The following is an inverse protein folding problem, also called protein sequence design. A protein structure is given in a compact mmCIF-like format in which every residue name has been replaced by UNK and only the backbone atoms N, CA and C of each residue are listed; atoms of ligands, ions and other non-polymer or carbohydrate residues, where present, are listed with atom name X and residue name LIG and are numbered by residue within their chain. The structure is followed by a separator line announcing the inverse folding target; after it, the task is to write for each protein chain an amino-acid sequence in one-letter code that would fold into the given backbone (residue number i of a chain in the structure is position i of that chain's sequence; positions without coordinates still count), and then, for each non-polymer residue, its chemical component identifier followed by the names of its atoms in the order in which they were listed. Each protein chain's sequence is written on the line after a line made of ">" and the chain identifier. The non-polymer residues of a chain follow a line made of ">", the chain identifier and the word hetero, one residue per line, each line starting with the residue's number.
data_IF_674132472133
#
_entry.id   IF_674132472133
#
_cell.length_a   1.000
_cell.length_b   1.000
_cell.length_c   1.000
_cell.angle_alpha   90.00
_cell.angle_beta   90.00
_cell.angle_gamma   90.00
#
_symmetry.space_group_name_H-M   'P 1'
#
loop_
_entity.id
_entity.type
_entity.pdbx_description
1 polymer ?
#
# COMPACT_ATOMS: atom_id res chain seq x y z
N UNK A 1 -28.18 -12.15 -8.19
CA UNK A 1 -27.15 -12.84 -7.01
C UNK A 1 -27.53 -13.20 -6.26
N UNK A 2 -27.23 -14.21 -5.68
CA UNK A 2 -27.19 -15.42 -4.97
C UNK A 2 -27.66 -14.96 -3.58
N UNK A 3 -28.60 -14.98 -2.57
CA UNK A 3 -28.96 -14.62 -1.41
C UNK A 3 -27.52 -15.15 -0.32
N UNK A 4 -27.05 -15.71 -0.53
CA UNK A 4 -25.38 -16.17 -0.07
C UNK A 4 -24.43 -15.14 -0.59
N UNK A 5 -24.65 -15.02 -1.53
CA UNK A 5 -23.26 -14.04 -2.19
C UNK A 5 -23.39 -12.74 -1.86
N UNK A 6 -24.72 -12.52 -1.75
CA UNK A 6 -25.42 -11.02 -0.88
C UNK A 6 -24.89 -10.65 0.57
N UNK A 7 -25.10 -11.70 1.32
CA UNK A 7 -24.82 -11.79 2.47
C UNK A 7 -23.59 -12.15 2.87
N UNK A 8 -22.18 -12.49 2.07
CA UNK A 8 -21.24 -12.78 2.19
C UNK A 8 -20.45 -11.19 1.77
N UNK A 9 -20.83 -10.62 0.73
CA UNK A 9 -20.69 -9.04 0.76
C UNK A 9 -21.09 -8.12 1.46
N UNK A 10 -22.29 -7.85 1.97
CA UNK A 10 -22.29 -7.11 3.02
C UNK A 10 -21.74 -7.92 4.44
N UNK A 11 -21.63 -8.63 4.79
CA UNK A 11 -20.45 -9.46 5.79
C UNK A 11 -19.37 -8.90 5.63
N UNK A 12 -18.90 -8.40 4.63
CA UNK A 12 -17.07 -7.70 4.58
C UNK A 12 -16.96 -6.67 4.03
N UNK A 13 -18.41 -5.76 4.13
CA UNK A 13 -18.17 -3.95 3.99
C UNK A 13 -18.36 -3.95 5.74
N UNK A 14 -19.29 -4.75 6.29
CA UNK A 14 -19.32 -4.63 7.62
C UNK A 14 -17.78 -4.55 8.32
N UNK A 15 -17.59 -5.56 8.18
CA UNK A 15 -16.12 -5.45 8.69
C UNK A 15 -15.24 -4.67 8.32
N UNK A 16 -14.73 -4.19 7.25
CA UNK A 16 -14.26 -3.00 6.76
C UNK A 16 -14.88 -1.55 7.19
N UNK A 17 -15.91 -1.57 7.05
CA UNK A 17 -16.44 -0.62 8.69
C UNK A 17 -16.33 -0.31 9.96
N UNK A 18 -16.21 -1.55 10.40
CA UNK A 18 -16.00 -1.76 11.93
C UNK A 18 -14.61 -1.65 11.56
N UNK A 19 -13.17 -2.25 11.18
CA UNK A 19 -12.34 -1.58 11.29
C UNK A 19 -11.85 -0.18 11.22
N UNK A 20 -12.17 0.29 10.02
CA UNK A 20 -11.93 1.57 9.78
C UNK A 20 -12.65 2.60 11.21
N UNK A 21 -13.79 2.28 12.00
CA UNK A 21 -13.72 3.33 12.77
C UNK A 21 -13.21 2.50 14.12
N UNK A 22 -12.50 1.12 14.13
CA UNK A 22 -11.61 0.67 15.11
C UNK A 22 -10.05 1.46 14.77
N UNK A 23 -9.58 1.69 13.90
CA UNK A 23 -8.77 2.14 13.63
C UNK A 23 -8.28 3.72 13.54
N UNK A 24 -9.46 4.01 13.58
CA UNK A 24 -9.75 5.82 13.14
C UNK A 24 -9.45 6.05 15.55
N UNK A 25 -10.17 5.05 15.77
CA UNK A 25 -10.28 5.46 17.53
C UNK A 25 -8.91 5.34 17.85
N UNK A 26 -8.09 4.27 17.61
CA UNK A 26 -7.10 4.11 17.35
C UNK A 26 -5.41 5.16 17.21
N UNK A 27 -5.82 5.68 16.16
CA UNK A 27 -5.03 6.52 15.11
C UNK A 27 -4.89 8.14 15.98
N UNK A 28 -6.28 8.48 16.18
CA UNK A 28 -6.50 8.95 17.60
C UNK A 28 -5.78 9.24 18.26
N UNK A 29 -6.56 8.49 19.24
CA UNK A 29 -5.66 8.26 20.41
C UNK A 29 -4.23 8.10 20.49
N UNK A 30 -3.27 7.06 19.57
CA UNK A 30 -2.23 7.03 19.32
C UNK A 30 -1.19 8.50 19.26
N UNK A 31 -1.60 9.10 18.51
CA UNK A 31 -1.01 10.59 18.18
C UNK A 31 -1.56 11.89 19.07
N UNK A 32 -2.62 11.32 19.97
CA UNK A 32 -2.82 12.20 21.31
C UNK A 32 -2.06 11.56 22.73
N UNK A 33 -1.54 10.80 22.59
CA UNK A 33 -0.76 10.06 23.55
C UNK A 33 0.80 10.21 23.18
N UNK A 34 1.47 10.47 22.02
CA UNK A 34 2.77 11.05 21.30
C UNK A 34 3.41 11.58 22.54
N UNK A 35 4.30 11.79 23.03
CA UNK A 35 5.44 12.41 24.08
C UNK A 35 5.88 13.93 23.62
N UNK A 36 5.28 15.12 24.54
CA UNK A 36 5.92 16.01 24.56
C UNK A 36 4.29 16.81 24.10
N UNK A 37 4.18 17.95 23.95
CA UNK A 37 3.25 19.27 24.05
C UNK A 37 3.23 19.70 22.42
N UNK A 38 2.35 19.95 21.80
CA UNK A 38 2.10 20.10 20.04
C UNK A 38 2.34 21.50 20.34
N UNK A 39 1.74 22.60 21.25
CA UNK A 39 1.51 23.76 21.32
C UNK A 39 2.92 24.12 21.26
N UNK A 40 3.95 23.51 22.46
CA UNK A 40 5.36 23.73 22.78
C UNK A 40 6.53 23.82 21.21
N UNK A 41 5.84 22.65 20.75
CA UNK A 41 7.01 22.07 19.63
C UNK A 41 6.36 23.17 18.30
N UNK A 42 5.41 23.25 18.18
CA UNK A 42 4.87 24.61 16.98
C UNK A 42 5.71 25.80 17.15
N UNK A 43 5.33 26.49 18.56
CA UNK A 43 5.94 27.72 18.95
C UNK A 43 7.70 27.86 19.32
N UNK A 44 7.98 26.45 19.25
CA UNK A 44 10.04 26.31 19.29
C UNK A 44 10.48 27.35 20.36
N UNK A 45 11.37 28.01 19.61
CA UNK A 45 11.77 29.44 20.47
C UNK A 45 11.19 30.13 21.23
N UNK A 46 9.76 30.86 20.49
CA UNK A 46 8.67 31.59 20.91
C UNK A 46 7.76 31.11 21.92
N UNK A 47 8.49 29.89 22.81
CA UNK A 47 7.43 29.18 23.49
C UNK A 47 7.31 29.73 24.67
N UNK A 48 7.09 30.91 25.52
CA UNK A 48 6.39 31.22 26.35
C UNK A 48 5.20 30.84 27.13
N UNK A 49 5.08 30.53 28.56
CA UNK A 49 3.94 29.88 28.91
C UNK A 49 2.46 30.62 28.75
N UNK A 50 2.17 31.97 28.25
CA UNK A 50 1.19 32.67 27.36
C UNK A 50 0.50 32.19 26.30
N UNK A 51 1.94 32.39 25.38
CA UNK A 51 1.48 31.85 24.19
C UNK A 51 1.32 30.30 24.05
N UNK A 52 1.92 29.48 24.47
CA UNK A 52 1.54 28.00 24.94
C UNK A 52 0.01 28.03 25.25
N UNK A 53 -0.54 28.56 26.35
CA UNK A 53 -2.12 28.43 26.57
C UNK A 53 -2.54 28.52 25.44
N UNK A 54 -2.32 29.85 24.71
CA UNK A 54 -3.01 30.40 23.98
C UNK A 54 -3.26 29.71 22.62
N UNK A 55 -2.42 29.51 22.60
CA UNK A 55 -2.33 28.22 21.17
C UNK A 55 -2.87 26.92 21.64
N UNK A 56 -2.58 26.40 22.91
CA UNK A 56 -3.67 25.17 23.02
C UNK A 56 -5.06 25.50 23.03
N UNK A 57 -5.62 26.51 23.59
CA UNK A 57 -6.85 26.96 23.60
C UNK A 57 -7.50 27.36 22.07
N UNK A 58 -6.69 27.95 21.19
CA UNK A 58 -6.99 27.84 19.92
C UNK A 58 -6.95 26.47 19.16
N UNK A 59 -6.28 25.31 19.36
CA UNK A 59 -6.34 24.16 18.74
C UNK A 59 -7.30 23.49 19.68
N UNK A 60 -8.19 23.67 20.42
CA UNK A 60 -8.92 23.30 21.57
C UNK A 60 -8.34 22.07 22.22
N UNK A 61 -7.03 22.02 22.42
CA UNK A 61 -6.05 20.97 22.77
C UNK A 61 -6.56 20.80 24.63
N UNK A 62 -6.62 22.05 24.66
CA UNK A 62 -7.78 21.58 26.38
C UNK A 62 -8.74 21.13 26.63
N UNK A 63 -9.29 20.51 25.76
CA UNK A 63 -11.00 20.00 25.49
C UNK A 63 -10.59 18.06 26.02
N UNK A 64 -11.67 17.54 26.34
CA UNK A 64 -11.33 16.36 26.46
C UNK A 64 -11.71 15.42 25.22
N UNK A 65 -10.38 14.39 25.75
CA UNK A 65 -10.08 13.91 23.86
C UNK A 65 -11.23 12.88 23.46
N UNK A 66 -11.81 12.72 24.55
CA UNK A 66 -12.94 11.81 23.59
C UNK A 66 -14.17 13.18 22.55
N UNK A 67 -14.44 13.93 23.39
CA UNK A 67 -15.11 15.54 22.34
C UNK A 67 -14.25 15.43 21.14
N UNK A 68 -12.72 15.64 21.13
CA UNK A 68 -12.31 15.61 19.77
C UNK A 68 -12.42 14.78 18.66
N UNK A 69 -11.89 13.87 19.62
CA UNK A 69 -12.11 12.53 18.62
C UNK A 69 -13.75 12.65 17.90
N UNK A 70 -14.58 12.97 18.53
CA UNK A 70 -16.19 12.79 18.31
C UNK A 70 -15.97 13.35 17.38
N UNK A 71 -16.03 15.43 17.54
CA UNK A 71 -15.69 16.25 16.46
C UNK A 71 -15.12 15.81 14.91
N UNK A 72 -13.77 15.46 15.50
CA UNK A 72 -13.16 14.84 14.34
C UNK A 72 -13.63 13.79 13.39
N UNK A 73 -14.44 13.23 14.15
CA UNK A 73 -15.09 11.80 13.38
C UNK A 73 -16.14 12.22 12.48
N UNK A 74 -17.08 13.37 12.97
CA UNK A 74 -17.98 13.76 12.38
C UNK A 74 -17.45 14.87 10.81
N UNK A 75 -16.16 15.18 11.28
CA UNK A 75 -15.75 16.14 10.54
C UNK A 75 -15.31 15.36 9.04
N UNK A 76 -14.76 13.87 9.00
CA UNK A 76 -14.29 13.12 8.26
C UNK A 76 -15.67 12.75 7.63
N UNK A 77 -16.67 12.48 8.45
CA UNK A 77 -17.68 11.87 7.66
C UNK A 77 -18.72 12.86 6.41
N UNK A 78 -18.10 14.27 6.88
CA UNK A 78 -18.69 15.50 6.19
C UNK A 78 -17.57 15.60 5.30
N UNK A 79 -16.32 15.16 5.19
CA UNK A 79 -15.35 15.30 3.86
C UNK A 79 -14.39 16.45 4.29
N UNK A 80 -14.64 17.24 5.64
CA UNK A 80 -13.49 17.96 6.16
C UNK A 80 -12.76 17.33 7.00
N UNK A 81 -11.40 17.55 6.45
CA UNK A 81 -10.11 16.76 6.95
C UNK A 81 -9.58 18.01 7.92
N UNK A 82 -9.84 19.15 8.24
CA UNK A 82 -9.77 19.80 8.78
C UNK A 82 -8.65 21.17 8.48
N UNK A 83 -7.42 21.66 9.23
CA UNK A 83 -6.57 22.61 9.12
C UNK A 83 -5.27 21.72 9.56
N UNK A 84 -4.08 22.13 9.56
CA UNK A 84 -2.83 22.03 9.41
C UNK A 84 -2.61 22.43 10.42
N UNK A 85 -1.99 22.13 11.32
CA UNK A 85 -1.48 22.95 12.60
C UNK A 85 -0.22 23.94 12.35
N UNK A 86 0.62 23.04 11.21
CA UNK A 86 1.88 23.83 10.79
C UNK A 86 1.61 24.74 10.42
N UNK A 87 1.02 24.33 8.77
CA UNK A 87 1.11 25.37 7.83
C UNK A 87 0.02 26.12 8.20
N UNK A 88 -1.39 26.34 8.75
CA UNK A 88 -2.11 26.91 8.76
C UNK A 88 -3.50 26.73 7.34
N UNK A 89 -2.79 25.51 6.70
CA UNK A 89 -3.91 25.72 5.12
C UNK A 89 -4.67 24.50 5.76
N UNK A 90 -5.80 24.23 4.40
CA UNK A 90 -6.42 23.31 4.37
C UNK A 90 -5.95 22.07 4.12
N UNK A 91 -6.24 21.17 4.88
CA UNK A 91 -5.66 19.67 4.53
C UNK A 91 -5.84 19.21 3.49
N UNK A 92 -7.51 18.93 2.87
CA UNK A 92 -7.50 18.22 1.25
C UNK A 92 -6.57 19.05 0.51
N UNK A 93 -6.08 20.64 0.48
CA UNK A 93 -5.07 21.26 -0.12
C UNK A 93 -3.87 20.48 -0.33
N UNK A 94 -3.47 19.83 0.86
CA UNK A 94 -2.21 19.96 1.28
C UNK A 94 -2.09 18.34 0.79
N UNK A 95 -2.82 17.51 0.74
CA UNK A 95 -3.10 16.20 0.23
C UNK A 95 -3.59 16.01 -1.47
N UNK A 96 -4.04 16.94 -1.81
CA UNK A 96 -5.18 16.41 -3.30
C UNK A 96 -3.61 16.19 -4.67
N UNK A 97 -3.04 17.34 -4.35
CA UNK A 97 -1.90 16.67 -5.39
C UNK A 97 -0.69 15.67 -5.17
N UNK A 98 -0.12 15.74 -3.59
CA UNK A 98 0.75 14.70 -3.30
C UNK A 98 -0.13 13.29 -3.55
N UNK A 99 -1.30 12.85 -2.82
CA UNK A 99 -1.85 12.06 -3.43
C UNK A 99 -2.42 11.23 -4.72
N UNK A 100 -2.55 12.36 -5.56
CA UNK A 100 -2.14 11.85 -6.92
C UNK A 100 -1.07 11.62 -7.42
N UNK A 101 -0.07 11.52 -6.84
CA UNK A 101 1.63 11.70 -6.84
C UNK A 101 2.04 10.04 -6.57
N UNK A 102 1.30 9.67 -5.45
CA UNK A 102 1.24 8.29 -4.52
C UNK A 102 0.41 7.47 -5.47
N UNK A 103 -0.72 8.13 -5.93
CA UNK A 103 -1.59 6.76 -6.96
C UNK A 103 -0.62 6.66 -7.73
N UNK A 104 -0.21 7.61 -8.37
CA UNK A 104 0.94 7.31 -10.08
C UNK A 104 1.66 6.49 -9.43
N UNK A 105 2.47 7.10 -8.77
CA UNK A 105 3.39 5.59 -7.90
C UNK A 105 2.89 4.31 -8.03
N UNK A 106 2.29 4.27 -7.13
CA UNK A 106 1.41 2.94 -7.04
C UNK A 106 0.63 1.84 -8.36
N UNK A 107 0.37 2.98 -9.26
CA UNK A 107 -0.07 2.43 -10.50
C UNK A 107 0.69 1.86 -11.32
N UNK A 108 2.04 2.69 -11.51
CA UNK A 108 2.68 2.32 -12.20
C UNK A 108 3.48 1.34 -12.16
N UNK A 109 3.57 0.96 -10.71
CA UNK A 109 4.57 -0.13 -9.90
C UNK A 109 3.72 -1.12 -10.47
N UNK A 110 2.37 -1.35 -10.11
CA UNK A 110 1.43 -2.36 -10.25
C UNK A 110 1.41 -2.66 -11.71
N UNK A 111 1.38 -1.74 -12.45
CA UNK A 111 1.37 -2.12 -14.09
C UNK A 111 2.39 -2.82 -14.13
N UNK A 112 3.56 -2.93 -14.02
CA UNK A 112 5.14 -3.89 -13.94
C UNK A 112 4.70 -4.83 -13.11
N UNK A 113 4.83 -4.97 -11.77
CA UNK A 113 4.87 -5.82 -10.66
C UNK A 113 3.67 -7.18 -10.92
N UNK A 114 2.68 -6.20 -11.37
CA UNK A 114 1.50 -7.95 -11.65
C UNK A 114 1.86 -8.88 -12.65
N UNK A 115 1.69 -7.92 -14.02
CA UNK A 115 2.29 -9.28 -15.23
C UNK A 115 3.70 -9.62 -14.53
N UNK A 116 4.52 -9.00 -14.17
CA UNK A 116 5.76 -10.00 -13.87
C UNK A 116 5.44 -10.92 -12.66
N UNK A 117 4.94 -10.59 -11.27
CA UNK A 117 4.85 -11.76 -10.28
C UNK A 117 3.66 -12.59 -10.82
N UNK A 118 2.67 -12.50 -12.17
CA UNK A 118 1.97 -13.44 -12.71
C UNK A 118 2.87 -14.32 -13.47
N UNK A 119 3.29 -13.58 -14.17
CA UNK A 119 4.24 -14.93 -15.24
C UNK A 119 5.40 -15.60 -14.53
N UNK A 120 6.05 -15.15 -13.88
CA UNK A 120 7.00 -15.71 -13.23
C UNK A 120 6.73 -16.61 -11.91
N UNK A 121 5.42 -16.48 -11.52
CA UNK A 121 4.64 -17.26 -10.51
C UNK A 121 4.10 -18.63 -11.18
N UNK A 122 3.44 -18.64 -12.03
CA UNK A 122 2.77 -19.54 -13.04
C UNK A 122 3.83 -20.02 -13.62
N UNK A 123 4.60 -19.40 -14.34
CA UNK A 123 5.52 -20.43 -15.06
C UNK A 123 6.16 -21.43 -14.26
N UNK A 124 6.85 -20.64 -13.16
CA UNK A 124 7.61 -21.22 -12.21
C UNK A 124 6.86 -22.97 -11.52
N UNK A 125 5.59 -22.92 -11.13
CA UNK A 125 4.60 -23.78 -10.61
C UNK A 125 5.08 -24.52 -11.81
N UNK A 126 4.07 -23.91 -13.18
CA UNK A 126 4.25 -24.99 -14.26
C UNK A 126 5.55 -26.18 -14.32
N UNK A 127 6.74 -25.08 -14.46
CA UNK A 127 8.37 -25.89 -14.06
C UNK A 127 8.36 -26.77 -13.04
N UNK A 128 7.75 -26.64 -12.00
CA UNK A 128 8.33 -27.60 -10.77
C UNK A 128 8.98 -28.11 -11.00
N UNK A 129 10.09 -28.32 -9.92
CA UNK A 129 11.27 -28.98 -9.44
C UNK A 129 12.32 -28.77 -10.81
N UNK A 130 12.25 -27.70 -11.67
CA UNK A 130 13.29 -27.74 -12.75
C UNK A 130 14.24 -26.70 -11.69
N UNK A 131 15.60 -26.29 -12.49
CA UNK A 131 16.67 -25.34 -12.84
C UNK A 131 16.23 -23.73 -12.29
N UNK A 132 14.96 -23.65 -13.74
CA UNK A 132 14.11 -22.31 -13.60
C UNK A 132 13.07 -22.17 -12.51
N UNK A 133 12.72 -22.99 -11.97
CA UNK A 133 12.09 -22.69 -10.65
C UNK A 133 12.89 -22.92 -9.34
N UNK A 134 13.58 -23.09 -9.65
CA UNK A 134 14.40 -23.25 -8.05
C UNK A 134 15.25 -22.20 -8.22
N UNK A 135 15.53 -21.27 -9.44
CA UNK A 135 16.33 -19.94 -9.56
C UNK A 135 15.40 -18.79 -9.29
N UNK A 136 14.05 -18.57 -9.69
CA UNK A 136 12.94 -18.16 -9.48
C UNK A 136 12.83 -18.23 -7.50
N UNK A 137 12.93 -18.98 -7.26
CA UNK A 137 12.25 -19.70 -5.67
C UNK A 137 13.56 -18.87 -4.33
N UNK A 138 14.43 -19.06 -5.68
CA UNK A 138 16.19 -18.75 -4.35
C UNK A 138 15.94 -16.87 -4.65
N UNK A 139 15.93 -16.79 -5.90
CA UNK A 139 15.95 -15.15 -6.05
C UNK A 139 14.29 -14.51 -5.03
N UNK A 140 13.63 -14.18 -5.04
CA UNK A 140 12.28 -14.22 -4.06
C UNK A 140 12.93 -14.12 -3.29
N UNK A 141 13.02 -15.71 -2.51
CA UNK A 141 13.40 -15.71 -1.09
C UNK A 141 14.48 -14.52 -0.56
N UNK A 142 15.88 -14.36 -1.27
CA UNK A 142 16.56 -13.43 -1.48
C UNK A 142 16.08 -11.88 -1.56
N UNK A 143 15.73 -11.66 -2.23
CA UNK A 143 14.87 -10.15 -2.60
C UNK A 143 13.85 -10.15 -0.73
N UNK A 144 13.30 -11.28 -0.36
CA UNK A 144 12.11 -11.20 0.51
C UNK A 144 12.78 -10.73 1.88
N UNK A 145 14.29 -11.67 1.80
CA UNK A 145 14.89 -11.15 3.24
C UNK A 145 15.66 -10.41 3.40
N UNK A 146 15.46 -8.92 2.29
CA UNK A 146 16.49 -7.86 2.30
C UNK A 146 15.40 -7.07 2.82
N UNK A 147 15.60 -5.88 4.01
CA UNK A 147 14.66 -5.00 4.35
C UNK A 147 14.47 -3.78 2.98
N UNK A 148 13.53 -3.46 2.94
CA UNK A 148 12.76 -2.86 1.40
C UNK A 148 13.93 -1.58 1.71
N UNK A 149 14.19 -1.32 2.88
CA UNK A 149 14.72 0.04 2.67
C UNK A 149 16.19 0.53 2.04
N UNK A 150 16.77 -0.82 2.19
CA UNK A 150 18.18 -1.35 1.82
C UNK A 150 18.00 -1.78 0.08
N UNK A 151 17.09 -2.16 0.03
CA UNK A 151 17.02 -2.08 -1.10
C UNK A 151 17.16 -0.98 -1.92
N UNK A 152 16.27 -0.17 -1.74
CA UNK A 152 16.06 1.49 -2.27
C UNK A 152 17.50 2.43 -2.14
N UNK A 153 18.50 2.03 -1.17
CA UNK A 153 19.41 2.74 -0.44
C UNK A 153 20.47 1.89 -1.92
N UNK A 154 20.52 1.20 -1.85
CA UNK A 154 21.43 -0.18 -2.49
C UNK A 154 21.40 0.27 -3.93
N UNK A 155 20.10 0.52 -4.35
CA UNK A 155 19.54 0.66 -6.12
C UNK A 155 20.25 2.40 -6.08
N UNK A 156 19.83 3.11 -5.17
CA UNK A 156 20.43 4.24 -5.04
C UNK A 156 21.72 4.99 -5.49
N UNK A 157 22.69 3.61 -4.36
CA UNK A 157 24.22 4.15 -4.53
C UNK A 157 24.85 3.36 -6.03
N UNK A 158 24.23 2.19 -6.32
CA UNK A 158 24.63 1.79 -7.91
C UNK A 158 23.99 2.40 -8.58
N UNK A 159 22.71 2.66 -8.79
CA UNK A 159 22.63 3.33 -10.04
C UNK A 159 22.94 5.16 -10.09
N UNK A 160 22.46 5.78 -9.23
CA UNK A 160 23.00 6.93 -9.01
C UNK A 160 24.23 7.36 -8.84
N UNK A 161 24.61 6.77 -7.79
CA UNK A 161 26.32 7.01 -7.50
C UNK A 161 27.18 6.38 -8.35
N UNK A 162 27.20 5.92 -8.14
CA UNK A 162 28.26 4.38 -9.24
C UNK A 162 28.33 4.53 -10.61
N UNK A 163 27.36 4.30 -11.57
CA UNK A 163 26.85 3.77 -12.66
C UNK A 163 25.83 5.48 -12.86
N UNK A 164 25.69 6.50 -12.56
CA UNK A 164 25.16 7.88 -13.33
C UNK A 164 24.17 7.60 -14.00
N UNK A 165 23.51 6.72 -13.65
CA UNK A 165 22.06 6.45 -15.09
C UNK A 165 21.07 7.21 -15.05
N UNK A 166 20.76 6.94 -13.62
CA UNK A 166 19.38 7.68 -12.91
C UNK A 166 19.49 8.58 -11.98
N UNK A 167 18.28 9.69 -11.84
CA UNK A 167 18.73 10.85 -11.00
C UNK A 167 18.26 10.04 -9.13
N UNK A 168 19.45 10.35 -8.43
CA UNK A 168 19.21 10.01 -7.05
C UNK A 168 17.60 10.22 -6.30
N UNK A 169 17.56 11.17 -6.74
CA UNK A 169 15.61 12.22 -6.04
C UNK A 169 14.75 12.47 -7.65
N UNK A 170 13.88 12.11 -7.14
CA UNK A 170 12.59 12.38 -7.87
C UNK A 170 11.81 13.74 -7.74
N UNK A 171 12.37 14.70 -7.76
CA UNK A 171 11.34 15.90 -8.49
C UNK A 171 10.60 16.16 -9.00
N UNK A 172 9.26 15.33 -8.73
CA UNK A 172 7.92 15.24 -9.93
C UNK A 172 7.81 16.66 -10.47
N UNK A 173 8.03 17.90 -9.82
CA UNK A 173 7.80 18.91 -10.28
C UNK A 173 8.50 19.40 -11.52
N UNK A 174 9.25 19.08 -12.00
CA UNK A 174 10.63 19.06 -12.46
C UNK A 174 10.29 18.12 -14.54
N UNK A 175 9.00 17.63 -14.43
CA UNK A 175 8.83 16.68 -15.44
C UNK A 175 8.37 17.50 -16.63
N UNK A 176 8.62 17.58 -17.62
CA UNK A 176 8.06 18.29 -19.42
C UNK A 176 8.54 17.59 -20.60
N UNK A 177 8.90 16.41 -19.98
CA UNK A 177 9.11 15.14 -20.84
C UNK A 177 8.43 13.92 -20.47
N UNK A 178 8.23 13.14 -21.64
CA UNK A 178 8.02 11.84 -21.50
C UNK A 178 9.27 11.03 -20.88
N UNK A 179 10.71 11.40 -21.52
CA UNK A 179 11.79 11.01 -21.04
C UNK A 179 12.26 11.55 -19.51
N UNK A 180 11.93 13.12 -18.75
CA UNK A 180 12.14 13.00 -17.78
C UNK A 180 11.07 12.44 -17.02
N UNK A 181 10.21 12.25 -17.22
CA UNK A 181 8.77 11.04 -16.17
C UNK A 181 9.21 10.38 -15.95
N UNK A 182 10.06 9.64 -17.10
CA UNK A 182 10.25 7.72 -17.09
C UNK A 182 11.86 7.89 -16.32
N UNK A 183 12.93 8.99 -16.29
CA UNK A 183 13.49 9.64 -14.71
C UNK A 183 13.77 9.37 -13.63
N UNK A 184 12.64 10.42 -13.80
CA UNK A 184 11.85 10.45 -12.03
C UNK A 184 11.65 9.60 -11.16
N UNK A 185 10.65 8.86 -12.39
CA UNK A 185 10.34 7.43 -11.76
C UNK A 185 10.45 6.18 -11.77
N UNK A 186 12.03 6.19 -12.23
CA UNK A 186 13.02 5.05 -12.34
C UNK A 186 13.16 4.14 -11.07
N UNK A 187 13.86 4.67 -10.52
CA UNK A 187 14.62 4.36 -9.43
C UNK A 187 13.29 4.12 -8.18
N UNK A 188 12.10 5.22 -7.99
CA UNK A 188 10.77 4.59 -6.89
C UNK A 188 10.51 3.45 -7.88
N UNK A 189 10.05 3.26 -8.79
CA UNK A 189 9.16 2.13 -9.43
C UNK A 189 10.05 0.84 -9.25
N UNK A 190 11.10 1.14 -9.91
CA UNK A 190 12.25 -0.27 -10.19
C UNK A 190 12.20 -0.93 -8.66
N UNK A 191 12.93 -0.24 -7.33
CA UNK A 191 12.82 -0.68 -5.84
C UNK A 191 10.96 -0.69 -6.07
N UNK A 192 10.21 -0.73 -5.64
CA UNK A 192 8.82 -1.22 -5.67
C UNK A 192 8.56 -2.27 -6.21
N UNK A 193 8.25 -2.53 -7.28
CA UNK A 193 8.13 -3.21 -8.43
C UNK A 193 9.54 -4.66 -7.56
N UNK A 194 10.65 -4.63 -7.91
CA UNK A 194 11.45 -5.70 -7.32
C UNK A 194 10.76 -6.22 -5.67
N UNK A 195 10.72 -5.67 -4.97
CA UNK A 195 10.40 -5.98 -3.70
C UNK A 195 9.00 -6.75 -3.55
N UNK A 196 7.76 -6.09 -4.29
CA UNK A 196 6.21 -6.06 -4.42
C UNK A 196 6.12 -7.49 -5.20
N UNK A 197 7.32 -7.97 -6.54
CA UNK A 197 7.07 -8.65 -7.02
C UNK A 197 7.40 -9.97 -6.39
N UNK A 198 8.61 -9.76 -5.44
CA UNK A 198 9.06 -11.18 -5.12
C UNK A 198 7.57 -11.75 -4.04
N UNK A 199 7.42 -11.06 -3.42
CA UNK A 199 6.20 -11.37 -2.62
C UNK A 199 5.25 -12.38 -3.63
N UNK A 200 4.47 -11.34 -4.46
CA UNK A 200 3.49 -11.80 -5.28
C UNK A 200 3.86 -13.06 -5.98
N UNK A 201 5.03 -13.32 -6.68
CA UNK A 201 5.67 -14.43 -7.09
C UNK A 201 5.30 -15.72 -6.31
N UNK A 202 6.07 -15.74 -5.43
CA UNK A 202 5.85 -16.94 -4.10
C UNK A 202 4.40 -17.00 -3.46
N UNK A 203 3.41 -16.20 -3.63
CA UNK A 203 2.45 -16.38 -3.61
C UNK A 203 1.35 -17.01 -4.44
N UNK A 204 1.96 -16.75 -5.53
CA UNK A 204 0.82 -16.76 -6.82
C UNK A 204 1.31 -17.88 -7.26
N UNK A 205 2.95 -18.63 -7.17
CA UNK A 205 3.36 -20.19 -7.25
C UNK A 205 2.31 -21.04 -6.77
N UNK A 206 2.92 -20.56 -5.52
CA UNK A 206 1.82 -21.71 -3.77
C UNK A 206 0.45 -22.24 -4.46
N UNK A 207 -0.09 -20.68 -4.94
CA UNK A 207 -1.92 -20.84 -5.26
C UNK A 207 -1.98 -21.70 -6.50
N UNK A 208 -1.08 -21.74 -7.54
CA UNK A 208 -1.02 -22.74 -8.64
C UNK A 208 -1.50 -23.97 -8.33
N UNK A 209 0.38 -23.80 -7.54
CA UNK A 209 0.81 -25.56 -7.15
C UNK A 209 -0.23 -26.12 -6.23
N UNK A 210 -0.48 -25.64 -5.49
CA UNK A 210 -1.84 -26.23 -4.49
C UNK A 210 -3.12 -26.88 -5.19
N UNK A 211 -3.21 -26.08 -6.75
CA UNK A 211 -4.49 -26.25 -7.46
C UNK A 211 -4.25 -27.46 -8.11
N UNK A 212 -3.00 -27.16 -8.69
CA UNK A 212 -2.02 -28.58 -9.18
C UNK A 212 -2.48 -29.84 -8.75
N UNK A 213 -2.21 -29.82 -7.78
CA UNK A 213 -2.27 -30.98 -6.72
C UNK A 213 -3.61 -31.45 -6.57
N UNK A 214 -4.93 -30.73 -6.98
CA UNK A 214 -6.21 -31.16 -6.71
C UNK A 214 -6.36 -32.63 -7.61
N UNK A 215 -7.42 -33.36 -7.06
CA UNK A 215 -7.83 -34.81 -7.82
C UNK A 215 -8.49 -34.50 -9.60
N UNK A 216 -9.08 -33.48 -9.44
CA UNK A 216 -9.86 -32.84 -11.13
C UNK A 216 -8.49 -32.63 -11.51
N UNK A 217 -7.34 -31.99 -11.81
CA UNK A 217 -5.92 -31.98 -12.15
C UNK A 217 -5.67 -33.19 -12.40
N UNK A 218 -5.27 -34.17 -11.64
CA UNK A 218 -5.28 -35.63 -11.79
C UNK A 218 -5.73 -36.28 -12.89
N UNK A 219 -7.23 -36.40 -12.73
CA UNK A 219 -8.05 -36.52 -13.46
C UNK A 219 -8.05 -36.22 -15.45
N UNK A 220 -7.62 -34.83 -15.47
CA UNK A 220 -7.06 -34.52 -16.60
C UNK A 220 -6.11 -35.05 -17.15
N UNK A 221 -4.78 -34.89 -16.18
CA UNK A 221 -3.62 -35.68 -16.43
C UNK A 221 -4.36 -37.16 -16.99
N UNK A 222 -4.55 -37.72 -16.35
CA UNK A 222 -4.98 -39.25 -16.53
C UNK A 222 -5.15 -39.52 -18.27
N UNK A 223 -6.26 -38.23 -18.53
CA UNK A 223 -6.89 -38.27 -19.69
C UNK A 223 -6.44 -37.69 -20.81
N UNK A 224 -5.10 -37.29 -20.73
CA UNK A 224 -3.91 -37.55 -21.62
C UNK A 224 -4.05 -35.82 -22.21
N UNK A 225 -4.71 -34.86 -21.30
CA UNK A 225 -4.40 -33.50 -21.26
C UNK A 225 -2.98 -32.68 -21.23
N UNK A 226 -2.47 -31.90 -21.94
CA UNK A 226 -1.15 -31.51 -22.15
C UNK A 226 -0.39 -29.93 -21.03
N UNK A 227 0.26 -30.33 -20.34
CA UNK A 227 0.42 -29.52 -19.19
C UNK A 227 0.14 -28.08 -19.65
N UNK A 228 0.32 -27.27 -20.30
CA UNK A 228 -0.25 -26.47 -20.45
C UNK A 228 -1.94 -26.20 -20.32
N UNK A 229 -2.37 -27.15 -21.33
CA UNK A 229 -4.03 -27.13 -21.16
C UNK A 229 -4.27 -27.53 -19.63
N UNK A 230 -3.98 -28.04 -18.80
CA UNK A 230 -4.42 -28.37 -17.75
C UNK A 230 -4.04 -27.20 -16.59
N UNK A 231 -2.95 -26.15 -16.72
CA UNK A 231 -2.91 -25.25 -15.96
C UNK A 231 -3.48 -24.01 -16.72
N UNK A 232 -4.01 -23.46 -17.87
CA UNK A 232 -4.75 -22.38 -18.37
C UNK A 232 -6.13 -22.77 -18.11
N UNK A 233 -6.64 -24.51 -18.85
CA UNK A 233 -7.76 -24.65 -18.47
C UNK A 233 -8.33 -25.20 -17.56
N UNK A 234 -7.64 -25.74 -16.82
CA UNK A 234 -7.85 -26.91 -15.37
C UNK A 234 -7.45 -26.15 -13.65
N UNK A 235 -6.46 -26.03 -13.71
CA UNK A 235 -6.04 -25.31 -12.57
C UNK A 235 -6.15 -23.48 -12.67
N UNK A 236 -5.71 -22.56 -13.50
CA UNK A 236 -5.66 -21.39 -13.42
C UNK A 236 -7.15 -20.80 -13.39
N UNK A 237 -8.23 -21.29 -13.52
CA UNK A 237 -9.80 -20.42 -13.60
C UNK A 237 -9.80 -20.80 -12.00
N UNK A 238 -9.86 -21.82 -11.21
CA UNK A 238 -9.87 -22.70 -9.78
C UNK A 238 -8.72 -21.89 -8.63
N UNK A 239 -7.57 -21.20 -9.32
CA UNK A 239 -6.78 -20.35 -8.38
C UNK A 239 -7.21 -19.24 -8.83
N UNK A 240 -7.68 -18.42 -9.22
CA UNK A 240 -8.53 -17.38 -9.49
C UNK A 240 -7.91 -16.35 -8.01
N UNK A 241 -9.67 -17.12 -6.94
CA UNK A 241 -9.41 -16.69 -6.30
C UNK A 241 -8.40 -15.91 -5.10
N UNK A 242 -7.38 -17.12 -4.81
CA UNK A 242 -6.37 -17.23 -4.38
C UNK A 242 -5.14 -15.94 -4.97
N UNK A 243 -4.71 -16.15 -5.95
CA UNK A 243 -4.02 -15.47 -6.99
C UNK A 243 -4.31 -13.79 -6.81
N UNK A 244 -6.11 -13.75 -7.04
CA UNK A 244 -6.30 -12.01 -6.76
C UNK A 244 -6.47 -11.85 -5.20
N UNK A 245 -6.22 -12.82 -4.62
CA UNK A 245 -6.12 -12.42 -2.79
C UNK A 245 -4.29 -12.19 -2.61
N UNK A 246 -3.72 -13.02 -3.32
CA UNK A 246 -2.50 -12.85 -3.06
C UNK A 246 -1.54 -11.34 -4.09
N UNK A 247 -1.86 -10.57 -5.07
CA UNK A 247 -2.12 -9.23 -6.05
C UNK A 247 -2.95 -8.22 -4.99
N UNK A 248 -3.58 -8.31 -4.04
CA UNK A 248 -4.61 -7.67 -3.40
C UNK A 248 -3.67 -7.16 -2.46
N UNK A 249 -3.04 -8.43 -1.64
CA UNK A 249 -2.29 -8.50 -0.25
C UNK A 249 -0.53 -7.54 -0.59
N UNK A 250 -0.34 -8.12 -1.85
CA UNK A 250 0.88 -7.31 -2.35
C UNK A 250 0.64 -6.21 -3.08
N UNK A 251 -0.19 -5.47 -3.26
CA UNK A 251 -0.58 -4.48 -3.76
C UNK A 251 -1.12 -3.24 -2.19
N UNK A 252 -1.58 -4.33 -1.40
CA UNK A 252 -2.13 -3.37 0.03
C UNK A 252 -0.46 -3.06 0.87
N UNK A 253 0.51 -4.07 0.61
CA UNK A 253 2.06 -4.05 0.96
C UNK A 253 2.82 -2.97 0.40
N UNK A 254 2.37 -2.77 -1.04
CA UNK A 254 2.88 -1.34 -1.43
C UNK A 254 2.62 -0.05 -0.91
N UNK A 255 1.02 -0.26 -0.27
CA UNK A 255 0.93 1.13 0.39
C UNK A 255 1.80 1.79 2.11
N UNK A 256 2.37 0.24 2.26
CA UNK A 256 3.22 0.87 3.71
C UNK A 256 5.06 1.37 2.62
N UNK A 257 5.21 0.33 1.71
CA UNK A 257 6.80 0.37 0.96
C UNK A 257 6.61 1.65 0.70
N UNK A 258 5.28 2.43 0.15
CA UNK A 258 5.73 3.55 -0.42
C UNK A 258 6.46 4.44 0.62
N UNK A 259 6.10 4.48 2.04
CA UNK A 259 6.67 5.34 3.16
C UNK A 259 8.15 5.44 2.52
N UNK A 260 8.47 4.27 2.38
CA UNK A 260 10.43 3.99 2.58
C UNK A 260 10.49 5.08 1.31
N UNK A 261 10.39 4.32 0.33
CA UNK A 261 10.86 4.87 -1.01
C UNK A 261 10.28 5.97 -1.29
N UNK A 262 9.05 6.96 -1.00
CA UNK A 262 9.05 8.33 -1.19
C UNK A 262 9.62 9.07 -0.08
N UNK A 263 10.35 8.61 0.89
CA UNK A 263 11.43 9.43 1.75
C UNK A 263 12.81 9.15 1.43
N UNK A 264 13.12 8.16 0.39
CA UNK A 264 14.45 7.97 0.46
C UNK A 264 14.70 8.53 -1.02
N UNK A 265 14.09 8.84 -1.92
CA UNK A 265 14.06 8.79 -3.01
C UNK A 265 13.36 10.83 -3.17
N UNK A 266 13.07 11.21 -2.26
CA UNK A 266 12.56 12.24 -1.90
C UNK A 266 10.96 12.64 -2.71
N UNK A 267 10.39 11.32 -3.01
CA UNK A 267 9.30 11.46 -3.92
C UNK A 267 7.86 12.12 -3.52
N UNK A 268 7.66 13.65 -4.02
CA UNK A 268 6.52 14.06 -3.15
C UNK A 268 5.50 13.12 -2.89
N UNK A 269 5.23 12.58 -2.44
CA UNK A 269 4.14 11.88 -2.10
C UNK A 269 3.29 12.00 -1.14
N UNK A 270 2.13 11.50 -0.19
CA UNK A 270 1.40 11.43 0.69
C UNK A 270 1.97 10.95 1.96
N UNK A 271 2.60 9.91 1.53
CA UNK A 271 3.52 9.11 2.99
C UNK A 271 4.83 10.01 3.21
N UNK A 272 5.26 10.69 2.64
CA UNK A 272 6.45 11.72 2.68
C UNK A 272 5.81 12.63 3.63
N UNK A 273 4.62 13.39 3.06
CA UNK A 273 3.56 14.42 4.09
C UNK A 273 3.33 13.73 5.15
N UNK A 274 3.01 13.20 5.67
CA UNK A 274 2.38 12.08 6.83
C UNK A 274 3.93 12.13 7.82
N UNK A 275 5.18 12.05 7.20
CA UNK A 275 6.21 11.83 7.66
C UNK A 275 6.92 12.84 8.26
N UNK A 276 6.66 13.79 7.29
CA UNK A 276 6.85 15.13 7.91
C UNK A 276 5.93 15.92 8.58
N UNK A 277 4.86 15.46 8.49
CA UNK A 277 3.90 15.98 9.79
C UNK A 277 3.94 15.00 11.02
N UNK A 278 5.00 14.17 10.88
CA UNK A 278 5.14 13.48 12.06
C UNK A 278 6.25 14.21 12.70
N UNK A 279 7.05 14.68 12.33
CA UNK A 279 8.30 15.56 12.47
C UNK A 279 7.96 16.92 12.89
N UNK A 280 6.91 17.65 12.33
CA UNK A 280 6.44 18.77 13.23
C UNK A 280 5.23 18.68 13.89
N UNK A 281 4.71 17.66 14.12
CA UNK A 281 3.42 17.19 15.71
C UNK A 281 2.35 17.78 14.90
N UNK A 282 1.86 17.55 13.75
CA UNK A 282 0.84 17.87 12.85
C UNK A 282 0.09 17.01 12.82
N UNK A 283 -0.87 17.12 14.00
CA UNK A 283 -1.82 15.34 14.33
C UNK A 283 -2.77 15.63 13.73
N UNK A 284 -3.52 17.01 12.96
CA UNK A 284 -4.79 16.52 12.21
C UNK A 284 -4.54 16.03 10.93
N UNK A 285 -2.96 16.38 10.68
CA UNK A 285 -2.57 15.96 8.79
C UNK A 285 -1.92 14.47 9.17
N UNK A 286 -1.27 14.11 10.28
CA UNK A 286 -1.15 12.79 10.82
C UNK A 286 -2.48 12.05 10.52
N UNK A 287 -3.02 12.00 11.26
CA UNK A 287 -4.72 11.79 11.48
C UNK A 287 -5.18 11.43 10.15
N UNK A 288 -5.37 12.63 9.39
CA UNK A 288 -6.01 12.33 8.12
C UNK A 288 -5.10 11.27 6.52
N UNK A 289 -3.95 12.06 6.83
CA UNK A 289 -2.76 10.92 5.69
C UNK A 289 -2.95 9.25 5.91
N UNK A 290 -2.78 8.72 7.49
CA UNK A 290 -3.32 7.81 7.71
C UNK A 290 -4.73 7.10 7.70
N UNK A 291 -6.12 7.69 8.03
CA UNK A 291 -7.03 7.45 7.66
C UNK A 291 -7.42 7.29 5.87
N UNK A 292 -6.81 8.53 4.91
CA UNK A 292 -6.52 7.81 3.63
C UNK A 292 -5.30 6.64 3.13
N UNK A 293 -4.72 5.89 4.26
CA UNK A 293 -4.05 5.20 3.96
C UNK A 293 -4.81 4.04 3.69
N UNK A 294 -5.55 3.80 5.72
CA UNK A 294 -6.52 2.81 6.17
C UNK A 294 -7.64 3.00 4.89
N UNK A 295 -7.82 3.78 4.59
CA UNK A 295 -9.18 3.64 3.29
C UNK A 295 -8.94 2.45 2.10
N UNK A 296 -7.72 3.46 2.14
CA UNK A 296 -6.94 2.88 0.59
C UNK A 296 -6.78 1.43 0.73
N UNK A 297 -6.07 0.66 1.71
CA UNK A 297 -5.45 -0.56 2.43
C UNK A 297 -6.97 -1.68 2.75
N UNK A 298 -8.39 -1.15 2.91
CA UNK A 298 -9.25 -1.69 3.51
C UNK A 298 -10.36 -1.68 1.66
N UNK A 299 -9.93 -0.60 1.12
CA UNK A 299 -10.55 -0.62 -0.16
C UNK A 299 -10.34 -1.76 -1.31
N UNK A 300 -8.71 -2.18 -0.94
CA UNK A 300 -8.39 -3.16 -1.65
C UNK A 300 -8.59 -4.55 -1.43
N UNK A 301 -8.43 -4.58 -0.31
CA UNK A 301 -8.67 -6.17 0.38
C UNK A 301 -10.12 -5.89 -0.05
N UNK A 302 -10.87 -5.65 0.29
CA UNK A 302 -12.63 -5.39 0.12
C UNK A 302 -12.81 -5.81 -1.24
N UNK A 303 -11.88 -5.34 -2.33
CA UNK A 303 -12.45 -5.09 -4.06
C UNK A 303 -12.17 -7.00 -3.58
N UNK A 304 -11.08 -6.99 -3.48
CA UNK A 304 -10.28 -8.44 -3.48
C UNK A 304 -11.15 -9.72 -3.39
N UNK A 305 -11.86 -9.50 -1.89
CA UNK A 305 -12.57 -10.52 -1.52
C UNK A 305 -13.64 -10.59 -2.52
N UNK A 306 -14.45 -9.08 -2.89
CA UNK A 306 -15.70 -9.56 -3.82
C UNK A 306 -15.49 -10.23 -4.91
N UNK A 307 -13.69 -10.07 -5.52
CA UNK A 307 -13.86 -10.60 -6.41
C UNK A 307 -13.77 -12.37 -6.35
N UNK A 308 -12.88 -12.31 -5.25
CA UNK A 308 -12.71 -14.19 -4.72
C UNK A 308 -14.31 -14.60 -4.70
N UNK A 309 -15.07 -13.87 -4.23
CA UNK A 309 -16.64 -14.69 -3.93
C UNK A 309 -17.08 -14.48 -4.96
N UNK A 310 -17.11 -14.06 -5.87
CA UNK A 310 -17.59 -13.84 -6.90
C UNK A 310 -17.15 -14.74 -8.42
N UNK A 311 -15.98 -15.12 -7.95
CA UNK A 311 -15.36 -15.68 -8.55
C UNK A 311 -15.01 -17.54 -8.32
N UNK A 312 -15.71 -17.70 -7.46
CA UNK A 312 -16.00 -19.29 -6.80
C UNK A 312 -16.87 -19.95 -7.22
N UNK A 313 -17.35 -20.66 -7.96
CA UNK A 313 -17.94 -21.78 -8.90
C UNK A 313 -19.09 -21.89 -7.88
N UNK A 314 -18.40 -22.71 -6.51
CA UNK A 314 -19.03 -23.46 -5.83
C UNK A 314 -20.38 -22.54 -5.13
N UNK A 315 -20.19 -21.25 -5.11
CA UNK A 315 -21.39 -19.86 -4.65
C UNK A 315 -21.92 -19.88 -5.64
N UNK A 316 -22.04 -20.10 -7.00
CA UNK A 316 -23.47 -20.18 -8.24
C UNK A 316 -24.29 -20.77 -7.92
#
# INVERSE_FOLDING_TARGET
>A
MNRQVLSLVLGRLFVAMVTLVIVSFAVFFATTLLPGDTATILLGQAATPEAVEGLRKAMHLDEPALFRFLRWSVGLLQGDLGTSYANEMPIAALIAGRFVNTLKLAGVTALFSVPIALTLGITAAMLRGTLYDRIVTVITIGVISVPEFMVATSAALIFAVYLKWLPALSFANEVHSLADLLRVYAMPVITLTFVVSAQMIRMTRAAVIETLNTPYVEMALLKGASRPRIVFRHALPNALGPIVNAVALSLSYLLGGVIIVETIFNYPGIAKLMLDAVATRDLPLIQSCAMIFCLGYLLLITIADIIAILSNPRLR
#
